data_IF_296912787296
#
_entry.id   IF_296912787296
#
_cell.length_a   1.000
_cell.length_b   1.000
_cell.length_c   1.000
_cell.angle_alpha   90.00
_cell.angle_beta   90.00
_cell.angle_gamma   90.00
#
_symmetry.space_group_name_H-M   'P 1'
#
loop_
_entity.id
_entity.type
_entity.pdbx_description
1 polymer ?
#
# COMPACT_ATOMS: atom_id res chain seq x y z
N UNK A 1 4.79 4.20 -26.56
CA UNK A 1 4.49 3.21 -25.74
C UNK A 1 5.60 1.88 -25.52
N UNK A 2 5.99 1.50 -26.99
CA UNK A 2 7.11 0.53 -26.79
C UNK A 2 8.76 1.17 -26.21
N UNK A 3 9.07 2.12 -26.15
CA UNK A 3 10.38 2.77 -26.44
C UNK A 3 9.74 2.98 -24.38
N UNK A 4 9.12 3.07 -23.84
CA UNK A 4 8.67 3.28 -22.07
C UNK A 4 8.96 1.98 -21.63
N UNK A 5 8.36 0.96 -22.34
CA UNK A 5 8.40 -0.62 -22.10
C UNK A 5 10.01 -0.80 -21.66
N UNK A 6 10.70 -0.34 -22.92
CA UNK A 6 12.43 -0.87 -23.07
C UNK A 6 12.65 0.10 -21.92
N UNK A 7 12.49 1.30 -21.70
CA UNK A 7 13.43 2.31 -20.51
C UNK A 7 13.37 1.32 -19.16
N UNK A 8 11.81 0.64 -19.28
CA UNK A 8 11.35 -0.14 -17.93
C UNK A 8 12.38 -1.62 -17.74
N UNK A 9 12.11 -2.30 -18.58
CA UNK A 9 12.61 -3.60 -19.17
C UNK A 9 14.12 -4.02 -19.12
N UNK A 10 14.31 -3.31 -20.41
CA UNK A 10 15.52 -3.61 -20.67
C UNK A 10 16.76 -2.55 -20.24
N UNK A 11 17.76 -3.36 -19.58
CA UNK A 11 18.41 -2.90 -18.42
C UNK A 11 20.13 -2.79 -18.91
N UNK A 12 20.04 -3.84 -20.11
CA UNK A 12 21.53 -3.69 -20.91
C UNK A 12 21.38 -2.41 -22.03
N UNK A 13 20.38 -2.30 -22.24
CA UNK A 13 20.39 -1.04 -23.78
C UNK A 13 20.73 -1.82 -24.63
N UNK A 14 20.30 -3.08 -24.71
CA UNK A 14 20.68 -4.30 -26.06
C UNK A 14 19.59 -3.96 -27.42
N UNK A 15 18.27 -3.66 -26.94
CA UNK A 15 17.00 -3.31 -27.64
C UNK A 15 16.29 -5.05 -27.58
N UNK A 16 16.82 -5.77 -26.64
CA UNK A 16 16.03 -7.34 -26.50
C UNK A 16 15.61 -7.12 -25.05
N UNK A 17 13.95 -8.04 -24.61
CA UNK A 17 13.95 -8.09 -23.59
C UNK A 17 14.17 -9.27 -23.26
N UNK A 18 14.83 -9.69 -22.36
CA UNK A 18 15.12 -11.09 -21.53
C UNK A 18 13.70 -11.46 -20.32
N UNK A 19 13.30 -12.56 -20.01
CA UNK A 19 12.65 -13.07 -18.62
C UNK A 19 14.05 -12.60 -17.48
N UNK A 20 15.04 -12.37 -17.71
CA UNK A 20 15.59 -11.93 -16.35
C UNK A 20 15.55 -10.63 -15.97
N UNK A 21 15.39 -9.88 -17.45
CA UNK A 21 15.38 -8.10 -17.19
C UNK A 21 13.74 -7.79 -16.93
N UNK A 22 12.90 -8.75 -17.37
CA UNK A 22 11.54 -8.64 -17.08
C UNK A 22 11.34 -9.30 -15.19
N UNK A 23 11.90 -10.04 -15.07
CA UNK A 23 11.90 -10.44 -13.31
C UNK A 23 12.62 -9.63 -12.55
N UNK A 24 13.38 -9.09 -12.99
CA UNK A 24 14.24 -7.82 -12.42
C UNK A 24 13.14 -6.57 -12.05
N UNK A 25 12.72 -6.41 -13.49
CA UNK A 25 11.78 -5.10 -13.28
C UNK A 25 10.52 -5.41 -12.40
N UNK A 26 10.28 -6.30 -12.52
CA UNK A 26 8.50 -6.82 -11.77
C UNK A 26 9.39 -6.72 -10.27
N UNK A 27 10.14 -7.20 -9.76
CA UNK A 27 10.99 -6.90 -8.52
C UNK A 27 11.07 -5.56 -7.98
N UNK A 28 10.97 -5.07 -8.55
CA UNK A 28 11.05 -3.31 -8.45
C UNK A 28 9.77 -2.79 -8.40
N UNK A 29 9.11 -2.56 -6.90
CA UNK A 29 7.38 -1.95 -7.47
C UNK A 29 7.43 -0.94 -7.97
N UNK A 30 8.57 0.46 -8.12
CA UNK A 30 8.04 1.43 -9.08
C UNK A 30 7.48 0.94 -10.31
N UNK A 31 8.56 -0.77 -11.35
CA UNK A 31 8.60 -0.90 -12.01
C UNK A 31 7.08 -1.98 -12.28
N UNK A 32 6.73 -2.36 -11.74
CA UNK A 32 5.74 -3.59 -11.04
C UNK A 32 4.80 -2.77 -11.43
N UNK A 33 4.83 -1.46 -11.02
CA UNK A 33 3.03 -0.91 -10.91
C UNK A 33 3.09 -0.16 -12.12
N UNK A 34 4.17 0.24 -12.50
CA UNK A 34 4.38 0.91 -13.88
C UNK A 34 3.48 -0.33 -15.31
N UNK A 35 4.07 -1.35 -14.96
CA UNK A 35 4.03 -2.48 -15.63
C UNK A 35 2.13 -2.43 -15.63
N UNK A 36 1.63 -3.16 -14.64
CA UNK A 36 0.46 -3.13 -13.77
C UNK A 36 -0.93 -2.37 -15.05
N UNK A 37 -0.33 -1.32 -14.92
CA UNK A 37 -0.70 -0.17 -15.22
C UNK A 37 -1.05 -0.37 -17.01
N UNK A 38 -0.29 -1.46 -17.37
CA UNK A 38 -0.03 -1.67 -19.13
C UNK A 38 -1.51 -1.93 -19.81
N UNK A 39 -2.50 -1.30 -20.71
CA UNK A 39 -3.32 -2.43 -21.55
C UNK A 39 -2.76 -2.40 -23.08
N UNK A 40 -2.77 -3.90 -23.35
CA UNK A 40 -1.95 -4.07 -24.34
C UNK A 40 -2.74 -4.81 -25.03
N UNK A 41 -2.80 -4.36 -26.85
CA UNK A 41 -3.85 -5.30 -27.81
C UNK A 41 -2.96 -6.35 -28.39
N UNK A 42 -3.20 -7.66 -28.03
CA UNK A 42 -2.86 -8.55 -28.80
C UNK A 42 -3.99 -9.36 -28.70
N UNK A 43 -3.21 -10.78 -29.53
CA UNK A 43 -4.35 -11.96 -29.66
C UNK A 43 -4.27 -12.57 -28.34
N UNK A 44 -5.92 -12.77 -28.09
CA UNK A 44 -6.02 -13.86 -27.09
C UNK A 44 -5.42 -14.95 -26.96
N UNK A 45 -4.66 -15.13 -25.75
CA UNK A 45 -3.47 -16.84 -25.48
C UNK A 45 -4.55 -17.85 -25.36
N UNK A 46 -6.14 -17.85 -25.29
CA UNK A 46 -7.43 -18.48 -25.34
C UNK A 46 -7.71 -18.97 -26.97
N UNK A 47 -7.16 -18.03 -28.11
CA UNK A 47 -6.81 -18.21 -29.05
C UNK A 47 -5.77 -19.30 -29.94
N UNK A 48 -6.05 -20.06 -30.04
CA UNK A 48 -5.09 -21.27 -30.50
C UNK A 48 -4.65 -20.98 -32.30
N UNK A 49 -3.48 -20.21 -32.23
CA UNK A 49 -2.58 -20.45 -33.92
C UNK A 49 -1.34 -20.57 -33.94
N UNK A 50 -1.06 -22.17 -34.53
CA UNK A 50 0.09 -22.55 -34.55
C UNK A 50 1.78 -22.24 -34.67
N UNK A 51 1.14 -21.13 -35.23
CA UNK A 51 2.61 -20.00 -35.54
C UNK A 51 2.47 -18.98 -34.66
N UNK A 52 1.49 -18.63 -33.97
CA UNK A 52 1.71 -17.93 -32.47
C UNK A 52 2.52 -18.64 -31.40
N UNK A 53 2.36 -19.86 -30.99
CA UNK A 53 3.60 -20.84 -30.21
C UNK A 53 4.37 -21.20 -30.95
N UNK A 54 4.66 -21.41 -31.72
CA UNK A 54 6.13 -22.03 -32.40
C UNK A 54 6.93 -20.68 -32.52
N UNK A 55 6.19 -19.40 -32.44
CA UNK A 55 7.28 -18.61 -32.41
C UNK A 55 7.95 -18.43 -31.12
N UNK A 56 8.05 -18.97 -30.08
CA UNK A 56 8.46 -18.81 -29.12
C UNK A 56 9.20 -20.35 -29.00
N UNK A 57 9.29 -21.13 -30.04
CA UNK A 57 10.81 -22.44 -29.61
C UNK A 57 11.93 -21.75 -29.92
N UNK A 58 12.05 -20.41 -31.08
CA UNK A 58 13.56 -19.51 -30.63
C UNK A 58 13.88 -19.04 -29.26
N UNK A 59 12.70 -18.54 -29.07
CA UNK A 59 12.86 -17.89 -27.37
C UNK A 59 13.40 -18.65 -26.46
N UNK A 60 12.96 -19.80 -26.47
CA UNK A 60 12.79 -21.13 -25.42
C UNK A 60 13.83 -22.14 -25.76
N UNK A 61 14.80 -21.76 -26.34
CA UNK A 61 15.62 -22.67 -27.24
C UNK A 61 15.28 -23.81 -27.65
N UNK A 62 13.73 -24.24 -27.98
CA UNK A 62 13.23 -25.76 -28.39
C UNK A 62 13.83 -25.45 -30.01
N UNK A 63 14.15 -26.49 -30.74
CA UNK A 63 14.73 -26.88 -32.15
C UNK A 63 14.58 -28.49 -32.17
N UNK A 64 14.69 -28.80 -33.50
CA UNK A 64 14.70 -30.34 -33.80
C UNK A 64 16.08 -31.02 -33.11
N UNK A 65 17.42 -30.32 -33.21
CA UNK A 65 18.19 -30.67 -32.56
C UNK A 65 18.20 -30.81 -30.90
N UNK A 66 17.44 -29.85 -30.57
CA UNK A 66 17.26 -29.48 -28.55
C UNK A 66 15.76 -29.64 -28.49
N UNK A 67 15.34 -30.46 -28.16
CA UNK A 67 14.13 -30.75 -28.67
C UNK A 67 13.40 -30.83 -26.63
N UNK A 68 12.88 -29.74 -26.20
CA UNK A 68 12.06 -29.14 -25.33
C UNK A 68 11.16 -30.49 -25.06
N UNK A 69 10.65 -31.70 -24.89
CA UNK A 69 9.82 -32.23 -24.67
C UNK A 69 8.12 -31.78 -23.91
N UNK A 70 8.96 -30.99 -22.72
CA UNK A 70 8.06 -30.52 -22.00
C UNK A 70 7.40 -29.08 -22.55
N UNK A 71 7.36 -28.55 -23.50
CA UNK A 71 7.42 -27.57 -24.30
C UNK A 71 6.38 -28.51 -25.49
N UNK A 72 6.89 -29.42 -25.89
CA UNK A 72 5.83 -29.99 -26.91
C UNK A 72 4.59 -30.60 -26.69
N UNK A 73 4.57 -31.22 -25.29
CA UNK A 73 3.37 -31.38 -24.11
C UNK A 73 2.26 -29.95 -24.12
N UNK A 74 3.06 -29.09 -23.93
CA UNK A 74 2.36 -27.64 -23.35
C UNK A 74 1.93 -27.52 -25.28
N UNK A 75 2.35 -27.04 -26.22
CA UNK A 75 1.65 -27.01 -27.18
C UNK A 75 0.24 -27.69 -27.08
N UNK A 76 0.75 -28.89 -27.31
CA UNK A 76 -0.72 -29.66 -27.46
C UNK A 76 -1.77 -29.74 -26.10
N UNK A 77 -1.29 -29.54 -25.01
CA UNK A 77 -2.12 -28.68 -23.85
C UNK A 77 -2.51 -27.50 -24.11
N UNK A 78 -2.17 -26.23 -24.59
CA UNK A 78 -2.57 -25.02 -25.34
C UNK A 78 -3.99 -25.45 -25.90
N UNK A 79 -3.36 -26.25 -27.20
CA UNK A 79 -4.42 -26.31 -28.37
C UNK A 79 -5.91 -27.23 -28.32
N UNK A 80 -5.51 -27.74 -26.51
CA UNK A 80 -7.11 -28.80 -26.38
C UNK A 80 -7.96 -27.69 -25.07
N UNK A 81 -6.77 -26.64 -24.31
CA UNK A 81 -7.71 -25.75 -23.54
C UNK A 81 -8.55 -24.31 -24.16
N UNK A 82 -8.04 -24.24 -25.23
CA UNK A 82 -8.12 -23.13 -26.47
C UNK A 82 -9.66 -23.46 -26.59
N UNK A 83 -10.66 -21.89 -26.26
CA UNK A 83 -12.17 -21.97 -26.60
C UNK A 83 -12.28 -20.86 -27.60
N UNK A 84 -11.87 -20.20 -27.76
CA UNK A 84 -12.05 -18.65 -28.52
C UNK A 84 -12.34 -18.82 -29.90
N UNK A 85 -11.91 -19.73 -30.46
CA UNK A 85 -12.08 -20.09 -31.94
C UNK A 85 -13.61 -20.30 -32.02
N UNK A 86 -14.19 -21.36 -31.31
CA UNK A 86 -15.29 -21.61 -31.13
C UNK A 86 -16.71 -21.14 -30.22
N UNK A 87 -16.41 -20.09 -29.49
CA UNK A 87 -17.14 -19.08 -28.93
C UNK A 87 -17.44 -17.46 -29.59
N UNK A 88 -16.11 -17.35 -30.01
CA UNK A 88 -16.25 -16.02 -30.76
C UNK A 88 -17.24 -15.30 -31.51
N UNK A 89 -17.37 -16.34 -32.45
CA UNK A 89 -18.59 -15.74 -33.56
C UNK A 89 -19.81 -15.76 -32.87
N UNK A 90 -20.23 -16.88 -32.34
CA UNK A 90 -21.30 -16.75 -32.18
C UNK A 90 -22.19 -15.62 -30.46
N UNK A 91 -20.90 -15.16 -30.08
CA UNK A 91 -21.07 -14.05 -28.75
C UNK A 91 -20.50 -12.59 -28.91
N UNK A 92 -20.17 -12.50 -30.72
CA UNK A 92 -19.77 -11.25 -31.03
C UNK A 92 -18.40 -10.92 -30.10
N UNK A 93 -17.13 -11.59 -29.97
CA UNK A 93 -16.37 -11.24 -29.89
C UNK A 93 -15.07 -11.33 -31.07
N UNK A 94 -14.33 -10.54 -31.14
CA UNK A 94 -13.24 -10.72 -32.33
C UNK A 94 -13.20 -11.76 -32.82
N UNK A 95 -13.17 -12.49 -34.16
CA UNK A 95 -12.91 -13.69 -34.81
C UNK A 95 -11.35 -13.71 -34.72
N UNK A 96 -10.67 -13.22 -34.70
CA UNK A 96 -8.78 -13.06 -34.97
C UNK A 96 -8.81 -12.89 -34.09
N UNK A 97 -9.26 -12.89 -32.49
CA UNK A 97 -8.56 -12.55 -31.22
C UNK A 97 -8.10 -11.97 -30.85
N UNK A 98 -8.02 -10.33 -31.56
CA UNK A 98 -7.45 -9.34 -30.96
C UNK A 98 -8.04 -8.42 -29.92
N UNK A 99 -7.55 -8.54 -28.47
CA UNK A 99 -8.40 -8.21 -28.04
C UNK A 99 -7.12 -7.06 -26.58
N UNK A 100 -7.77 -6.28 -25.73
CA UNK A 100 -7.55 -5.25 -24.87
C UNK A 100 -6.92 -6.50 -23.79
N UNK A 101 -5.35 -6.65 -23.51
CA UNK A 101 -5.12 -7.58 -21.94
C UNK A 101 -4.88 -6.16 -21.06
N UNK A 102 -5.07 -6.45 -19.93
CA UNK A 102 -4.41 -5.82 -18.62
C UNK A 102 -4.62 -6.51 -17.30
N UNK A 103 -3.85 -6.12 -16.47
CA UNK A 103 -3.60 -6.54 -15.05
C UNK A 103 -4.68 -6.76 -13.72
N UNK A 104 -5.44 -7.54 -13.77
CA UNK A 104 -6.94 -7.15 -13.09
C UNK A 104 -6.81 -6.80 -12.13
N UNK A 105 -5.67 -6.91 -11.28
CA UNK A 105 -5.64 -6.73 -9.92
C UNK A 105 -4.53 -4.94 -9.91
N UNK A 106 -4.28 -4.88 -10.73
CA UNK A 106 -3.56 -3.35 -11.27
C UNK A 106 -4.68 -2.31 -11.42
N UNK A 107 -5.51 -3.00 -12.00
CA UNK A 107 -6.69 -2.24 -12.57
C UNK A 107 -7.68 -2.35 -11.14
N UNK A 108 -7.88 -3.02 -10.40
CA UNK A 108 -8.80 -2.38 -9.00
C UNK A 108 -8.32 -1.62 -8.64
N UNK A 109 -6.67 -1.94 -8.03
CA UNK A 109 -5.73 -0.92 -7.60
C UNK A 109 -5.90 0.58 -8.05
N UNK A 110 -6.11 0.65 -9.24
CA UNK A 110 -5.92 1.98 -9.93
C UNK A 110 -7.86 2.33 -9.79
N UNK A 111 -8.85 1.46 -9.99
CA UNK A 111 -9.95 1.99 -9.46
C UNK A 111 -10.47 2.51 -7.87
N UNK A 112 -9.70 1.68 -6.86
CA UNK A 112 -9.49 2.31 -5.22
C UNK A 112 -8.84 3.69 -5.45
N UNK A 113 -8.54 4.66 -6.41
CA UNK A 113 -7.77 5.30 -6.37
C UNK A 113 -8.53 6.51 -7.13
N UNK A 114 -8.97 6.50 -8.34
CA UNK A 114 -10.37 7.28 -8.98
C UNK A 114 -11.99 7.52 -8.47
N UNK A 115 -11.90 6.87 -7.66
CA UNK A 115 -13.28 7.09 -6.90
C UNK A 115 -13.46 8.31 -6.41
N UNK A 116 -14.95 8.91 -6.02
CA UNK A 116 -15.23 10.56 -5.69
C UNK A 116 -14.95 10.80 -4.16
N UNK A 117 -13.57 11.45 -4.16
CA UNK A 117 -12.87 11.47 -2.61
C UNK A 117 -12.71 10.45 -1.96
N UNK A 118 -11.18 10.10 -1.76
CA UNK A 118 -10.70 9.18 -0.83
C UNK A 118 -11.33 9.34 0.71
N UNK A 119 -11.85 7.77 1.20
CA UNK A 119 -12.51 7.72 2.04
C UNK A 119 -11.46 7.33 3.20
N UNK A 120 -11.57 7.45 4.63
CA UNK A 120 -10.49 6.52 5.54
C UNK A 120 -11.08 5.37 5.87
N UNK A 121 -10.52 4.36 5.31
CA UNK A 121 -11.35 2.49 5.56
C UNK A 121 -11.09 2.53 6.64
N UNK A 122 -10.20 2.99 7.70
CA UNK A 122 -10.35 2.48 8.72
C UNK A 122 -9.61 3.21 9.87
N UNK A 123 -9.89 3.93 10.89
CA UNK A 123 -8.64 4.23 12.54
C UNK A 123 -9.18 5.71 11.95
N UNK A 124 -10.76 6.12 11.51
CA UNK A 124 -11.01 7.78 11.44
C UNK A 124 -10.76 8.57 12.60
N UNK A 125 -11.01 8.10 14.06
CA UNK A 125 -10.35 8.84 15.08
C UNK A 125 -8.43 8.86 14.90
N UNK A 126 -7.92 8.06 14.59
CA UNK A 126 -6.67 8.32 14.59
C UNK A 126 -6.36 9.77 13.40
N UNK A 127 -6.70 9.57 12.41
CA UNK A 127 -6.79 10.31 11.31
C UNK A 127 -6.87 11.49 11.50
N UNK A 128 -8.06 11.76 12.37
CA UNK A 128 -8.47 12.99 12.90
C UNK A 128 -8.06 13.47 13.52
N UNK A 129 -7.51 12.55 14.92
CA UNK A 129 -5.83 13.40 15.78
C UNK A 129 -4.87 13.75 15.24
N UNK A 130 -3.86 13.07 14.13
CA UNK A 130 -3.09 12.92 13.72
C UNK A 130 -2.53 14.37 12.96
N UNK A 131 -2.23 15.51 13.63
CA UNK A 131 -2.02 17.23 12.62
C UNK A 131 -3.76 17.57 12.24
N UNK A 132 -3.62 18.62 11.31
CA UNK A 132 -4.77 19.27 10.73
C UNK A 132 -4.17 19.81 9.21
N UNK A 133 -5.02 20.58 8.43
CA UNK A 133 -5.20 20.89 7.25
C UNK A 133 -5.26 22.73 7.62
N UNK A 134 -5.03 22.73 8.06
CA UNK A 134 -4.79 24.52 8.40
C UNK A 134 -3.31 24.87 8.36
N UNK A 135 -3.24 25.63 6.79
CA UNK A 135 -1.72 25.83 6.59
C UNK A 135 -0.86 26.84 7.22
N UNK A 136 -1.26 27.23 8.06
CA UNK A 136 -0.93 28.31 9.52
C UNK A 136 -0.27 27.74 10.72
N UNK A 137 -0.80 26.75 10.26
CA UNK A 137 -0.49 25.71 11.68
C UNK A 137 0.63 24.61 11.63
N UNK A 138 1.47 24.93 12.97
CA UNK A 138 2.59 23.95 12.46
C UNK A 138 2.27 22.56 12.64
N UNK A 139 1.00 21.91 12.86
CA UNK A 139 0.31 20.68 12.51
C UNK A 139 -0.37 20.60 11.35
N UNK A 140 0.29 21.50 10.52
CA UNK A 140 -0.14 21.26 9.23
C UNK A 140 0.60 19.81 8.82
N UNK A 141 0.06 19.10 8.09
CA UNK A 141 0.52 17.82 7.40
C UNK A 141 0.56 17.40 6.37
N UNK A 142 0.09 18.06 5.70
CA UNK A 142 0.23 18.13 4.10
C UNK A 142 1.67 18.15 3.16
N UNK A 143 2.75 19.00 3.82
CA UNK A 143 3.67 19.18 3.62
C UNK A 143 4.47 18.28 4.66
N UNK A 144 6.27 17.98 4.36
CA UNK A 144 6.81 17.09 4.79
C UNK A 144 7.17 18.22 6.20
N UNK A 145 7.22 17.54 7.37
CA UNK A 145 7.89 18.41 8.74
C UNK A 145 8.23 17.33 9.43
N UNK A 146 8.77 18.06 10.39
CA UNK A 146 9.80 16.94 11.43
C UNK A 146 9.30 17.27 12.97
N UNK A 147 8.44 15.83 13.53
CA UNK A 147 7.73 16.16 14.86
C UNK A 147 8.79 17.29 16.14
N UNK A 148 10.27 16.76 15.57
CA UNK A 148 10.83 17.81 16.59
C UNK A 148 11.52 16.84 18.27
N UNK A 149 11.81 15.43 17.64
CA UNK A 149 12.44 15.03 18.66
C UNK A 149 13.47 13.51 17.87
N UNK A 150 14.56 13.21 18.61
CA UNK A 150 15.88 12.47 17.94
C UNK A 150 14.97 10.98 17.60
N UNK A 151 13.79 10.25 17.53
CA UNK A 151 13.89 9.16 17.24
C UNK A 151 13.10 9.54 15.94
N UNK A 152 12.08 10.36 15.76
CA UNK A 152 11.43 10.91 14.59
C UNK A 152 12.40 11.53 13.47
N UNK A 153 11.76 10.68 12.26
CA UNK A 153 12.10 11.32 11.12
C UNK A 153 11.24 12.31 10.54
N UNK A 154 11.83 12.04 8.58
CA UNK A 154 10.21 13.31 8.43
C UNK A 154 9.43 13.01 8.42
N UNK A 155 8.28 13.29 8.54
CA UNK A 155 6.82 13.03 8.19
C UNK A 155 6.24 13.52 7.47
N UNK A 156 5.19 12.77 6.87
CA UNK A 156 4.06 13.44 5.81
C UNK A 156 2.64 12.83 6.19
N UNK A 157 1.94 13.63 5.88
CA UNK A 157 0.14 13.36 6.31
C UNK A 157 0.34 12.99 7.61
N UNK A 158 -1.21 12.29 7.93
CA UNK A 158 -1.15 11.85 9.17
C UNK A 158 -0.22 11.09 10.01
N UNK A 159 0.90 10.83 10.03
CA UNK A 159 2.16 10.66 10.73
C UNK A 159 2.76 9.18 10.07
N UNK A 160 2.82 9.95 8.76
CA UNK A 160 3.69 8.46 8.25
C UNK A 160 5.38 9.18 7.98
N UNK A 161 5.56 8.80 9.01
CA UNK A 161 7.07 8.66 9.47
C UNK A 161 8.32 7.87 8.60
N UNK A 162 9.33 8.55 7.91
CA UNK A 162 10.15 8.06 6.70
C UNK A 162 11.31 7.73 7.55
N UNK A 163 11.67 7.34 9.03
CA UNK A 163 13.00 7.42 9.67
C UNK A 163 13.46 5.82 9.65
N UNK A 164 12.54 5.09 9.56
CA UNK A 164 11.95 3.33 9.72
C UNK A 164 12.30 2.74 8.15
N UNK A 165 11.64 3.58 7.03
CA UNK A 165 11.79 3.36 5.66
C UNK A 165 12.51 3.22 4.87
N UNK A 166 12.90 2.16 4.07
CA UNK A 166 13.20 2.46 2.89
C UNK A 166 13.09 3.47 2.01
N UNK A 167 13.61 3.72 1.14
CA UNK A 167 13.76 4.77 0.14
C UNK A 167 12.33 4.18 -0.96
N UNK A 168 12.69 2.36 -1.50
CA UNK A 168 11.78 1.73 -2.26
C UNK A 168 10.56 1.73 -1.65
N UNK A 169 10.47 1.98 -0.27
CA UNK A 169 9.49 1.58 0.16
C UNK A 169 8.09 3.12 0.58
N UNK A 170 8.79 4.06 0.53
CA UNK A 170 8.62 5.13 0.52
C UNK A 170 8.07 5.71 -0.87
N UNK A 171 8.96 5.18 -1.75
CA UNK A 171 8.38 5.59 -3.51
C UNK A 171 7.03 4.78 -3.79
N UNK A 172 6.97 3.78 -3.38
CA UNK A 172 5.94 2.93 -2.82
C UNK A 172 4.58 3.42 -3.00
N UNK A 173 4.77 4.07 -1.86
CA UNK A 173 3.34 4.10 -0.76
C UNK A 173 3.73 5.70 -1.28
N UNK A 174 3.94 6.59 -2.32
CA UNK A 174 4.07 8.08 -2.20
C UNK A 174 3.36 7.65 -3.66
N UNK A 175 3.68 6.66 -4.09
CA UNK A 175 3.45 6.39 -6.03
C UNK A 175 1.77 5.72 -5.92
N UNK A 176 1.38 4.85 -4.79
CA UNK A 176 0.28 4.04 -4.48
C UNK A 176 -0.73 5.21 -3.52
N UNK A 177 -0.10 5.96 -2.97
CA UNK A 177 -1.12 7.29 -2.62
C UNK A 177 -1.12 8.46 -3.83
N UNK A 178 -0.83 8.48 -5.10
CA UNK A 178 -1.03 9.20 -6.22
C UNK A 178 -0.56 10.23 -6.05
N UNK A 179 0.89 10.71 -5.74
CA UNK A 179 1.87 11.39 -5.78
C UNK A 179 2.68 11.55 -6.75
N UNK A 180 2.61 12.72 -7.32
CA UNK A 180 3.71 12.19 -8.91
C UNK A 180 4.66 11.56 -9.14
N UNK A 181 5.60 10.77 -9.87
CA UNK A 181 6.61 10.77 -9.96
C UNK A 181 8.04 11.25 -9.42
N UNK A 182 7.94 12.73 -9.76
CA UNK A 182 9.07 13.49 -9.35
C UNK A 182 9.07 13.57 -7.61
N UNK A 183 7.76 14.12 -7.57
CA UNK A 183 7.52 14.47 -6.02
C UNK A 183 7.85 13.34 -5.11
N UNK A 184 7.21 12.15 -5.34
CA UNK A 184 7.74 11.01 -5.06
C UNK A 184 8.87 10.22 -4.94
N UNK A 185 10.17 10.88 -6.00
CA UNK A 185 11.19 10.41 -5.82
C UNK A 185 11.35 11.25 -4.86
N UNK A 186 11.62 12.65 -4.65
CA UNK A 186 12.04 13.32 -3.57
C UNK A 186 11.88 13.27 -2.21
N UNK A 187 10.66 13.14 -2.07
CA UNK A 187 10.42 12.32 -1.02
C UNK A 187 10.90 11.38 -0.45
N UNK A 188 11.13 10.51 -1.11
CA UNK A 188 12.00 9.34 -0.87
C UNK A 188 13.34 9.27 -0.63
N UNK A 189 14.01 10.41 -0.54
CA UNK A 189 15.40 11.12 -0.08
C UNK A 189 15.35 11.18 1.19
N UNK A 190 14.03 10.79 1.90
CA UNK A 190 13.81 11.63 3.16
C UNK A 190 14.29 10.17 4.02
N UNK A 191 14.43 8.87 3.61
CA UNK A 191 14.92 7.52 4.12
C UNK A 191 15.49 7.61 5.12
N UNK A 192 15.20 6.51 6.69
CA UNK A 192 16.28 6.41 7.49
C UNK A 192 16.42 7.72 8.37
N UNK A 193 16.45 8.94 7.61
CA UNK A 193 16.65 10.34 8.52
C UNK A 193 16.04 10.22 9.51
N UNK A 194 16.48 10.54 10.68
CA UNK A 194 16.50 10.68 11.97
C UNK A 194 16.85 11.77 12.81
N UNK A 195 15.64 12.99 13.74
CA UNK A 195 16.64 13.83 14.54
C UNK A 195 17.29 14.95 13.74
N UNK A 196 18.36 15.81 13.83
CA UNK A 196 19.15 16.94 13.23
C UNK A 196 18.60 16.55 11.79
N UNK A 197 19.07 15.67 11.13
CA UNK A 197 19.55 15.29 9.14
C UNK A 197 17.96 15.14 9.04
N UNK A 198 16.68 14.68 9.68
CA UNK A 198 15.27 14.86 9.53
C UNK A 198 14.99 16.17 9.34
N UNK A 199 15.28 17.43 10.48
CA UNK A 199 15.28 18.57 10.99
C UNK A 199 16.09 19.25 9.37
N UNK A 200 16.89 18.77 9.21
CA UNK A 200 17.58 19.52 7.95
C UNK A 200 16.98 19.18 6.48
N UNK A 201 16.67 17.94 6.29
CA UNK A 201 15.99 17.80 5.70
C UNK A 201 15.00 18.47 4.69
N UNK A 202 14.05 18.78 5.94
CA UNK A 202 12.72 19.31 5.79
C UNK A 202 12.90 20.62 5.50
N UNK A 203 13.65 21.64 6.25
CA UNK A 203 14.21 23.13 6.09
C UNK A 203 14.49 23.25 4.56
N UNK A 204 15.83 22.20 3.96
CA UNK A 204 16.10 22.27 2.58
C UNK A 204 14.87 22.15 1.18
N UNK A 205 14.46 21.17 1.59
CA UNK A 205 13.50 20.35 1.05
C UNK A 205 11.66 21.04 0.77
N UNK A 206 11.21 21.32 2.06
CA UNK A 206 9.53 21.15 1.97
C UNK A 206 9.11 22.46 1.01
N UNK A 207 9.65 23.45 0.77
CA UNK A 207 9.11 24.50 -0.24
C UNK A 207 9.27 23.49 -1.78
N UNK A 208 10.29 22.98 -1.96
CA UNK A 208 10.84 22.50 -2.95
C UNK A 208 10.12 20.99 -3.77
N UNK A 209 9.97 20.20 -2.16
CA UNK A 209 8.39 19.00 -2.62
C UNK A 209 7.40 19.59 -2.54
N UNK A 210 6.79 20.44 -1.91
CA UNK A 210 5.52 21.16 -2.23
C UNK A 210 4.51 19.93 -1.31
N UNK A 211 3.33 20.57 -2.07
CA UNK A 211 2.05 19.72 -0.73
C UNK A 211 1.84 18.86 -1.30
N UNK A 212 1.41 17.70 -0.76
CA UNK A 212 0.21 16.72 -1.37
C UNK A 212 -1.42 16.94 -0.95
N UNK A 213 -2.54 16.53 -1.91
CA UNK A 213 -3.18 16.62 -1.21
C UNK A 213 -4.45 15.83 -0.69
N UNK A 214 -5.45 16.44 -0.09
CA UNK A 214 -6.52 15.78 1.00
C UNK A 214 -6.64 14.64 0.53
N UNK A 215 -6.33 13.65 -0.37
CA UNK A 215 -7.21 12.74 -1.23
C UNK A 215 -5.45 11.48 -0.83
N UNK A 216 -4.69 12.46 -1.42
CA UNK A 216 -2.94 11.81 -1.46
C UNK A 216 -2.68 11.61 0.02
N UNK A 217 -3.37 12.10 1.22
CA UNK A 217 -2.57 12.46 2.56
C UNK A 217 -3.67 11.21 2.88
N UNK A 218 -4.83 10.96 2.59
CA UNK A 218 -6.11 10.20 3.01
C UNK A 218 -5.37 8.47 2.34
N UNK A 219 -5.20 8.65 1.06
CA UNK A 219 -4.42 7.28 0.42
C UNK A 219 -3.66 6.54 1.22
N UNK A 220 -2.36 7.68 1.25
CA UNK A 220 -1.35 7.14 2.00
C UNK A 220 -1.54 6.83 3.87
N UNK A 221 -2.19 7.43 4.38
CA UNK A 221 -2.83 6.45 5.54
C UNK A 221 -3.41 5.25 5.77
N UNK A 222 -4.43 5.40 4.60
CA UNK A 222 -5.28 4.05 4.33
C UNK A 222 -3.82 2.61 3.85
N UNK A 223 -2.75 3.23 3.27
CA UNK A 223 -1.76 2.13 2.99
C UNK A 223 -0.80 1.84 4.45
N UNK A 224 -0.80 2.64 4.94
CA UNK A 224 -0.22 2.08 6.50
C UNK A 224 -0.85 1.92 7.74
N UNK A 225 -1.95 2.26 7.63
CA UNK A 225 -2.99 1.74 9.15
C UNK A 225 -3.54 0.15 9.03
N UNK A 226 -3.16 -0.48 8.10
CA UNK A 226 -3.25 -2.10 8.11
C UNK A 226 -2.27 -2.69 9.05
N UNK A 227 -1.13 -2.21 9.20
CA UNK A 227 0.30 -2.57 9.90
C UNK A 227 0.00 -2.28 11.17
N UNK A 228 -0.80 -1.02 11.42
CA UNK A 228 -0.77 -0.79 13.17
C UNK A 228 -2.06 -1.48 13.75
N UNK A 229 -3.54 -1.67 12.70
CA UNK A 229 -4.33 -2.63 13.30
C UNK A 229 -3.51 -4.35 13.93
N UNK A 230 -2.73 -4.49 12.90
CA UNK A 230 -1.75 -5.97 12.98
C UNK A 230 -1.20 -6.17 14.40
N UNK A 231 -0.55 -5.28 14.26
CA UNK A 231 0.23 -4.57 15.54
C UNK A 231 -0.50 -4.43 16.99
N UNK A 232 -1.49 -4.37 16.96
CA UNK A 232 -2.68 -3.82 17.71
C UNK A 232 -2.63 -4.96 18.21
N UNK A 233 -3.20 -6.07 16.81
CA UNK A 233 -3.88 -7.06 17.45
C UNK A 233 -3.01 -7.63 18.09
N UNK A 234 -1.86 -7.78 17.83
CA UNK A 234 -0.08 -8.56 18.34
C UNK A 234 0.20 -7.65 19.96
N UNK A 235 -0.28 -6.83 19.89
CA UNK A 235 -0.13 -5.83 21.57
C UNK A 235 -1.17 -6.49 22.74
N UNK A 236 -2.30 -6.29 21.65
CA UNK A 236 -3.49 -6.98 22.77
C UNK A 236 -3.25 -8.20 23.51
N UNK A 237 -2.82 -9.50 22.13
CA UNK A 237 -2.48 -10.26 22.61
C UNK A 237 -1.68 -11.04 23.41
N UNK A 238 -0.29 -10.11 23.43
CA UNK A 238 0.71 -10.27 24.30
C UNK A 238 0.26 -9.82 25.89
N UNK A 239 -0.59 -8.75 25.99
CA UNK A 239 -0.80 -8.46 27.40
C UNK A 239 -2.26 -8.62 28.12
N UNK A 240 -2.63 -9.47 27.27
CA UNK A 240 -4.05 -9.74 27.81
C UNK A 240 -4.83 -11.39 27.54
N UNK A 241 -3.65 -11.91 26.89
CA UNK A 241 -4.10 -13.67 26.99
C UNK A 241 -4.07 -14.04 28.07
N UNK A 242 -3.76 -14.09 29.51
CA UNK A 242 -3.51 -14.75 30.85
C UNK A 242 -4.65 -13.95 31.34
N UNK A 243 -5.36 -12.77 30.91
CA UNK A 243 -6.59 -12.63 31.85
C UNK A 243 -8.00 -13.09 31.91
N UNK A 244 -8.48 -12.75 33.05
CA UNK A 244 -9.69 -13.56 33.22
C UNK A 244 -10.96 -12.59 32.71
N UNK A 245 -12.28 -12.80 31.97
CA UNK A 245 -12.80 -12.11 31.15
C UNK A 245 -12.39 -11.50 30.00
N UNK A 246 -11.08 -11.94 29.42
CA UNK A 246 -10.72 -11.28 28.24
C UNK A 246 -12.00 -11.99 27.30
N UNK A 247 -12.03 -10.85 26.12
CA UNK A 247 -12.68 -11.35 24.55
C UNK A 247 -11.69 -11.66 23.82
N UNK A 248 -11.22 -12.57 22.74
CA UNK A 248 -10.75 -12.37 21.51
C UNK A 248 -10.98 -11.03 21.06
N UNK A 249 -10.06 -10.67 20.02
CA UNK A 249 -9.88 -9.27 19.46
C UNK A 249 -10.93 -9.19 18.57
N UNK A 250 -11.54 -10.24 17.71
CA UNK A 250 -12.16 -10.11 17.13
C UNK A 250 -13.58 -9.98 17.18
N UNK A 251 -14.38 -10.01 18.65
CA UNK A 251 -15.31 -10.23 19.47
C UNK A 251 -15.39 -8.80 20.26
N UNK A 252 -14.38 -7.91 20.12
CA UNK A 252 -14.81 -6.56 20.95
C UNK A 252 -15.33 -5.50 20.14
N UNK A 253 -16.30 -4.69 20.25
CA UNK A 253 -16.74 -3.62 19.68
C UNK A 253 -15.80 -2.83 18.92
N UNK A 254 -16.50 -2.56 17.63
CA UNK A 254 -15.53 -1.69 16.91
C UNK A 254 -15.20 -0.65 17.51
N UNK A 255 -15.78 0.35 17.95
CA UNK A 255 -15.34 1.37 19.26
C UNK A 255 -14.07 1.55 19.89
N UNK A 256 -14.21 0.17 20.63
CA UNK A 256 -13.57 -0.26 21.53
C UNK A 256 -11.62 -0.56 20.62
N UNK A 257 -11.88 -1.39 19.25
CA UNK A 257 -11.09 -1.44 18.91
C UNK A 257 -10.39 -0.56 18.02
N UNK A 258 -11.25 0.65 17.53
CA UNK A 258 -10.57 1.52 17.27
C UNK A 258 -9.65 2.29 18.57
N UNK A 259 -9.96 2.61 19.20
CA UNK A 259 -9.27 2.69 20.28
C UNK A 259 -7.86 2.16 20.84
N UNK A 260 -8.01 1.06 20.84
CA UNK A 260 -6.66 -0.05 20.97
C UNK A 260 -6.18 0.33 20.37
N UNK A 261 -6.10 0.43 18.37
CA UNK A 261 -5.38 0.95 17.60
C UNK A 261 -4.74 2.28 17.89
N UNK A 262 -5.18 2.99 18.00
CA UNK A 262 -5.02 4.65 18.56
C UNK A 262 -4.13 4.71 19.86
N UNK A 263 -4.36 3.66 20.63
CA UNK A 263 -2.71 3.73 21.63
C UNK A 263 -1.74 3.26 21.18
N UNK A 264 -1.78 1.85 20.82
CA UNK A 264 -0.51 1.53 19.38
C UNK A 264 0.22 2.83 18.69
N UNK A 265 -0.93 3.29 17.76
CA UNK A 265 -0.84 4.33 16.79
C UNK A 265 0.29 5.45 17.96
N UNK A 266 -0.48 5.71 19.30
CA UNK A 266 0.84 6.37 19.82
C UNK A 266 1.94 5.89 20.34
N UNK A 267 1.75 5.13 20.36
CA UNK A 267 3.45 4.30 21.20
C UNK A 267 3.01 3.94 22.43
N UNK A 268 1.66 3.42 23.38
CA UNK A 268 0.99 2.93 24.22
C UNK A 268 1.55 1.90 23.93
N UNK A 269 2.34 1.08 24.30
CA UNK A 269 2.48 -0.61 23.59
C UNK A 269 3.39 -1.33 25.06
N UNK A 270 4.02 -0.66 25.83
CA UNK A 270 5.30 -1.32 26.74
C UNK A 270 4.39 -1.67 27.80
N UNK A 271 3.39 -1.40 28.46
CA UNK A 271 2.69 -1.49 29.81
C UNK A 271 1.07 -2.23 29.04
N UNK A 272 0.52 -3.41 29.92
CA UNK A 272 -0.68 -3.69 29.71
C UNK A 272 -1.91 -2.99 29.80
N UNK A 273 -1.79 -2.06 30.77
CA UNK A 273 -2.77 -1.39 31.09
C UNK A 273 -3.99 -0.77 29.55
N UNK A 274 -3.34 0.03 28.73
CA UNK A 274 -3.80 0.35 27.70
C UNK A 274 -5.09 -0.76 26.91
N UNK A 275 -4.08 -2.12 26.71
CA UNK A 275 -4.62 -3.31 26.12
C UNK A 275 -5.89 -3.80 27.29
N UNK A 276 -5.86 -4.10 28.39
CA UNK A 276 -6.96 -4.45 29.38
C UNK A 276 -7.67 -3.60 30.00
N UNK A 277 -7.65 -2.29 29.03
CA UNK A 277 -8.76 -1.34 29.33
C UNK A 277 -9.94 -2.08 28.30
N UNK A 278 -9.61 -2.17 27.43
CA UNK A 278 -10.20 -2.99 26.67
C UNK A 278 -11.17 -4.34 26.35
N UNK A 279 -10.30 -5.10 27.12
CA UNK A 279 -10.60 -6.49 27.23
C UNK A 279 -11.87 -7.13 27.38
N UNK A 280 -12.71 -6.38 28.03
CA UNK A 280 -13.93 -6.75 28.63
C UNK A 280 -15.39 -6.55 27.54
N UNK A 281 -14.86 -5.53 26.98
CA UNK A 281 -15.98 -5.20 25.59
C UNK A 281 -16.47 -3.91 26.30
N UNK A 282 -15.62 -3.10 27.80
CA UNK A 282 -17.01 -2.16 28.58
C UNK A 282 -16.18 -0.86 28.05
N UNK A 283 -16.90 -0.29 26.89
CA UNK A 283 -16.37 1.13 26.77
C UNK A 283 -16.73 2.43 28.24
N UNK A 284 -17.15 2.15 28.85
CA UNK A 284 -17.36 2.54 30.44
C UNK A 284 -16.17 2.16 31.10
N UNK A 285 -15.61 1.33 30.69
CA UNK A 285 -14.12 0.96 31.74
C UNK A 285 -13.24 1.80 31.24
N UNK A 286 -13.14 1.49 29.56
CA UNK A 286 -12.24 2.25 29.16
C UNK A 286 -11.90 3.75 29.10
N UNK A 287 -13.66 4.53 29.03
CA UNK A 287 -13.62 5.51 29.16
C UNK A 287 -13.01 5.91 31.00
N UNK A 288 -13.15 5.44 31.36
CA UNK A 288 -12.99 5.44 33.31
C UNK A 288 -11.41 5.39 32.92
N UNK A 289 -10.58 4.17 32.50
CA UNK A 289 -8.96 4.32 32.16
C UNK A 289 -8.92 5.54 30.89
N UNK A 290 -9.20 5.89 30.70
CA UNK A 290 -8.67 6.91 29.81
C UNK A 290 -8.85 8.48 30.53
N UNK A 291 -9.46 8.46 31.33
CA UNK A 291 -9.85 10.22 32.07
C UNK A 291 -9.55 10.25 33.48
N UNK A 292 -9.33 8.89 34.24
CA UNK A 292 -8.29 8.80 35.22
C UNK A 292 -7.06 8.36 34.62
N UNK A 293 -6.43 8.13 33.79
CA UNK A 293 -5.28 8.03 33.82
C UNK A 293 -4.50 9.23 33.11
N UNK A 294 -3.52 10.13 34.09
CA UNK A 294 -3.13 11.36 33.92
C UNK A 294 -2.48 11.45 32.16
N UNK A 295 -1.26 10.05 32.61
CA UNK A 295 -0.28 9.73 31.56
C UNK A 295 -1.11 9.64 29.74
N UNK A 296 -2.72 9.26 29.95
CA UNK A 296 -3.34 9.15 28.56
C UNK A 296 -4.07 10.70 28.64
N UNK A 297 -4.54 10.97 30.06
CA UNK A 297 -6.20 12.59 29.76
C UNK A 297 -5.14 13.38 28.81
N UNK A 298 -3.71 13.44 28.63
CA UNK A 298 -3.08 14.85 28.93
C UNK A 298 -3.30 14.72 27.14
N UNK A 299 -3.24 13.77 26.97
CA UNK A 299 -3.82 13.58 25.11
C UNK A 299 -5.46 13.80 24.31
N UNK A 300 -6.22 14.11 25.35
CA UNK A 300 -7.71 14.16 24.84
C UNK A 300 -8.08 15.13 24.36
N UNK A 301 -7.76 15.86 24.53
CA UNK A 301 -8.08 17.24 24.02
C UNK A 301 -8.10 17.40 22.86
N UNK A 302 -6.92 16.53 22.24
CA UNK A 302 -6.61 16.59 20.51
C UNK A 302 -7.30 14.73 20.40
N UNK A 303 -7.55 13.79 21.24
CA UNK A 303 -7.71 12.64 20.70
C UNK A 303 -8.85 12.15 20.82
N UNK A 304 -9.79 12.74 21.49
CA UNK A 304 -11.03 12.58 21.63
C UNK A 304 -11.85 11.42 21.97
N UNK A 305 -10.82 10.07 22.78
CA UNK A 305 -11.29 8.97 22.77
C UNK A 305 -12.49 8.58 23.25
N UNK A 306 -12.24 8.98 24.51
CA UNK A 306 -13.69 9.54 25.75
C UNK A 306 -14.90 9.60 24.88
N UNK A 307 -14.73 10.75 24.31
CA UNK A 307 -15.66 11.00 23.90
C UNK A 307 -16.21 10.40 22.59
N UNK A 308 -15.32 9.71 21.45
CA UNK A 308 -15.78 8.86 20.64
C UNK A 308 -16.25 7.31 20.71
N UNK A 309 -16.04 7.39 21.75
CA UNK A 309 -16.67 5.88 23.11
C UNK A 309 -18.40 5.99 23.31
N UNK A 310 -18.25 7.24 23.72
CA UNK A 310 -19.84 8.00 24.34
C UNK A 310 -20.64 7.98 23.16
N UNK A 311 -20.05 8.13 22.12
CA UNK A 311 -21.05 8.37 20.30
C UNK A 311 -21.85 7.08 19.70
N UNK A 312 -21.41 5.78 20.18
CA UNK A 312 -21.47 4.03 19.71
C UNK A 312 -21.92 3.82 20.91
#
# INVERSE_FOLDING_TARGET
MMRRLYDIIDRNHDGKMTADELQAAIGLPAQAQALAQLIIYYVSEWQYAPTKWDALDEVLGHSGSTPLLNWVAEKERIKQINWWNEVAPKVGLPVLGGVYHFHPVGLVGLFAYIGPGSKILAGQITFNAEGNDISSSMYYSKVIHWPGNDLSGVTLGRGYDMGSRTQSEIYAHMTQAGIENEQARKISLAHGLKGLDARNFVRNNQALIGEITGDQQIRLFNIVYPDYIDRAVFIYNKWTASEVGRLEWVSLDQAIRDVLVDFVYQGFTTGPNPMKSGMRNSRSEMISYIESTPAINQYEQGRKRADYLRKY
#
